data_IF_475857282093
#
_entry.id   IF_475857282093
#
_cell.length_a   1.000
_cell.length_b   1.000
_cell.length_c   1.000
_cell.angle_alpha   90.00
_cell.angle_beta   90.00
_cell.angle_gamma   90.00
#
_symmetry.space_group_name_H-M   'P 1'
#
loop_
_entity.id
_entity.type
_entity.pdbx_description
1 polymer ?
#
# COMPACT_ATOMS: atom_id res chain seq x y z
N UNK A 1 18.93 -7.89 12.17
CA UNK A 1 17.62 -7.83 11.84
C UNK A 1 17.80 -8.09 10.32
N UNK A 2 17.04 -9.49 9.74
CA UNK A 2 16.72 -9.83 8.67
C UNK A 2 15.88 -9.07 7.48
N UNK A 3 16.15 -8.10 6.42
CA UNK A 3 15.63 -7.75 5.16
C UNK A 3 14.21 -8.65 5.32
N UNK A 4 12.95 -8.30 5.37
CA UNK A 4 11.91 -9.44 5.24
C UNK A 4 11.93 -9.45 3.16
N UNK A 5 11.79 -10.68 2.91
CA UNK A 5 11.46 -10.92 1.33
C UNK A 5 9.82 -10.48 1.16
N UNK A 6 9.55 -9.56 0.46
CA UNK A 6 8.21 -9.19 0.03
C UNK A 6 7.78 -10.41 -0.83
N UNK A 7 6.65 -10.72 -0.04
CA UNK A 7 5.96 -11.84 -1.36
C UNK A 7 5.00 -11.15 -2.46
N UNK A 8 4.59 -11.39 -3.80
CA UNK A 8 4.00 -10.97 -4.70
C UNK A 8 2.59 -11.55 -5.12
N UNK A 9 1.39 -10.72 -4.83
CA UNK A 9 0.05 -11.13 -4.57
C UNK A 9 -0.33 -9.80 -5.48
N UNK A 10 -0.28 -9.94 -7.13
CA UNK A 10 -0.62 -8.98 -8.10
C UNK A 10 -2.37 -9.28 -7.94
N UNK A 11 -3.09 -8.27 -7.88
CA UNK A 11 -4.39 -8.06 -8.28
C UNK A 11 -4.89 -9.29 -9.58
N UNK A 12 -6.03 -9.83 -9.66
CA UNK A 12 -6.64 -10.43 -10.08
C UNK A 12 -7.79 -9.57 -11.50
N UNK A 13 -8.29 -8.34 -10.90
CA UNK A 13 -8.72 -7.55 -11.45
C UNK A 13 -8.16 -6.24 -11.46
N UNK A 14 -7.24 -5.54 -12.03
CA UNK A 14 -6.81 -4.35 -12.45
C UNK A 14 -7.71 -3.56 -13.33
N UNK A 15 -7.35 -2.44 -13.09
CA UNK A 15 -7.95 -1.15 -13.82
C UNK A 15 -7.37 -1.45 -15.26
N UNK A 16 -8.28 -1.12 -15.98
CA UNK A 16 -7.85 -1.13 -17.98
C UNK A 16 -7.42 -0.32 -17.87
N UNK A 17 -6.81 0.09 -18.88
CA UNK A 17 -5.83 1.07 -20.00
C UNK A 17 -6.11 2.03 -20.43
N UNK A 18 -7.48 1.47 -20.33
CA UNK A 18 -8.47 2.89 -20.56
C UNK A 18 -9.09 3.87 -19.38
N UNK A 19 -9.42 3.46 -18.50
CA UNK A 19 -9.75 3.96 -17.17
C UNK A 19 -8.72 4.32 -16.51
N UNK A 20 -7.16 3.45 -16.52
CA UNK A 20 -6.07 4.01 -15.81
C UNK A 20 -5.25 5.25 -16.39
N UNK A 21 -5.75 4.99 -18.01
CA UNK A 21 -5.07 6.49 -18.62
C UNK A 21 -6.19 7.85 -18.50
N UNK A 22 -7.87 7.55 -18.38
CA UNK A 22 -8.56 8.38 -18.22
C UNK A 22 -8.42 9.49 -16.31
N UNK A 23 -7.89 8.64 -15.97
CA UNK A 23 -8.11 8.92 -14.17
C UNK A 23 -6.00 9.96 -14.21
N UNK A 24 -5.03 9.19 -15.16
CA UNK A 24 -3.98 10.00 -15.17
C UNK A 24 -3.69 11.14 -15.51
N UNK A 25 -5.22 11.73 -16.76
CA UNK A 25 -5.41 12.75 -17.38
C UNK A 25 -5.50 13.95 -16.42
N UNK A 26 -6.46 13.72 -15.07
CA UNK A 26 -6.66 14.53 -14.22
C UNK A 26 -6.79 14.17 -12.95
N UNK A 27 -5.86 13.64 -12.17
CA UNK A 27 -5.90 12.54 -11.04
C UNK A 27 -5.74 13.22 -9.78
N UNK A 28 -5.81 14.34 -9.70
CA UNK A 28 -5.79 15.35 -8.59
C UNK A 28 -4.69 15.45 -7.17
N UNK A 29 -4.94 15.08 -6.17
CA UNK A 29 -3.92 14.85 -5.15
C UNK A 29 -4.73 13.73 -4.61
N UNK A 30 -4.61 12.67 -3.47
CA UNK A 30 -5.05 11.55 -2.81
C UNK A 30 -6.57 11.33 -3.18
N UNK A 31 -6.84 11.06 -4.53
CA UNK A 31 -8.16 11.11 -4.93
C UNK A 31 -8.16 9.30 -5.68
N UNK A 32 -7.47 9.10 -5.68
CA UNK A 32 -7.18 7.96 -6.92
C UNK A 32 -5.69 7.08 -6.61
N UNK A 33 -6.20 5.51 -6.10
CA UNK A 33 -4.97 4.56 -5.60
C UNK A 33 -4.88 3.82 -6.97
N UNK A 34 -3.69 3.06 -6.70
CA UNK A 34 -3.16 2.38 -7.46
C UNK A 34 -3.67 0.79 -7.43
N UNK A 35 -3.72 -0.28 -8.13
CA UNK A 35 -4.66 -1.65 -8.30
C UNK A 35 -3.47 -2.21 -6.78
N UNK A 36 -2.55 -1.84 -6.00
CA UNK A 36 -1.84 -2.90 -5.30
C UNK A 36 -1.18 -1.65 -4.24
N UNK A 37 -1.03 -2.65 -3.16
CA UNK A 37 -0.33 -1.62 -1.82
C UNK A 37 0.35 -2.75 -1.33
N UNK A 38 1.47 -2.05 -0.33
CA UNK A 38 2.52 -3.15 0.26
C UNK A 38 1.86 -3.01 1.64
N UNK A 39 2.02 -4.67 2.36
CA UNK A 39 1.90 -4.97 4.01
C UNK A 39 2.35 -5.13 4.51
N UNK A 40 3.55 -5.13 5.91
CA UNK A 40 3.95 -5.74 6.38
C UNK A 40 3.65 -6.05 8.06
N UNK A 41 3.98 -7.05 8.73
CA UNK A 41 3.14 -7.47 9.56
C UNK A 41 4.63 -7.31 11.07
N UNK A 42 4.22 -6.67 12.21
CA UNK A 42 4.82 -6.66 13.44
C UNK A 42 4.11 -7.23 14.56
N UNK A 43 4.97 -8.24 15.29
CA UNK A 43 4.91 -9.05 16.23
C UNK A 43 6.26 -8.56 17.34
N UNK A 44 5.76 -9.01 18.65
CA UNK A 44 6.69 -9.05 19.79
C UNK A 44 7.22 -10.17 19.62
N UNK A 45 8.86 -10.35 19.72
CA UNK A 45 9.14 -11.94 19.65
C UNK A 45 9.84 -12.11 18.60
N UNK A 46 8.95 -11.69 17.14
CA UNK A 46 8.99 -12.16 15.46
C UNK A 46 9.69 -11.36 14.96
N UNK A 47 9.06 -9.75 15.55
CA UNK A 47 9.89 -8.72 14.76
C UNK A 47 8.93 -8.48 13.29
N UNK A 48 9.62 -7.74 12.77
CA UNK A 48 8.72 -7.62 11.13
C UNK A 48 8.55 -8.88 9.95
N UNK A 49 7.36 -9.26 10.21
CA UNK A 49 7.48 -10.55 9.05
C UNK A 49 6.16 -10.37 8.40
N UNK A 50 5.91 -11.43 6.92
CA UNK A 50 4.87 -11.26 6.38
C UNK A 50 4.72 -10.74 5.44
N UNK A 51 5.70 -9.87 4.75
CA UNK A 51 5.97 -8.70 3.57
C UNK A 51 5.10 -9.14 2.69
N UNK A 52 4.05 -8.45 2.24
CA UNK A 52 2.94 -8.68 1.00
C UNK A 52 2.90 -7.52 0.14
N UNK A 53 3.38 -7.64 -1.47
CA UNK A 53 2.29 -6.73 -2.11
C UNK A 53 1.18 -7.31 -2.61
N UNK A 54 0.01 -6.69 -2.12
CA UNK A 54 -1.40 -7.18 -2.21
C UNK A 54 -2.30 -6.21 -3.35
N UNK A 55 -3.67 -6.97 -3.54
CA UNK A 55 -4.48 -6.06 -4.41
C UNK A 55 -4.83 -4.46 -3.58
N UNK A 56 -5.19 -3.30 -3.65
CA UNK A 56 -5.35 -2.32 -2.68
C UNK A 56 -6.66 -2.62 -2.34
N UNK A 57 -7.61 -2.34 -0.71
CA UNK A 57 -8.42 -2.72 -0.65
C UNK A 57 -8.45 -2.22 0.87
N UNK A 58 -9.52 -2.58 1.48
CA UNK A 58 -9.88 -2.37 3.08
C UNK A 58 -8.82 -3.48 4.20
N UNK A 59 -8.70 -2.30 5.19
CA UNK A 59 -8.16 -2.84 6.32
C UNK A 59 -8.92 -3.49 7.28
N UNK A 60 -8.82 -4.83 7.36
CA UNK A 60 -9.64 -5.25 9.11
C UNK A 60 -8.82 -4.89 9.88
N UNK A 61 -9.58 -4.04 11.32
CA UNK A 61 -8.80 -3.84 12.60
C UNK A 61 -9.58 -4.21 13.06
N UNK A 62 -9.25 -4.20 14.19
CA UNK A 62 -10.34 -4.61 15.46
C UNK A 62 -10.30 -3.18 16.05
N UNK A 63 -11.91 -3.10 16.43
CA UNK A 63 -12.30 -1.62 16.85
C UNK A 63 -11.49 -1.33 17.90
N UNK A 64 -10.52 -2.06 19.52
CA UNK A 64 -10.36 -1.55 20.20
C UNK A 64 -8.68 -1.29 19.98
N UNK A 65 -8.34 -1.25 18.30
CA UNK A 65 -7.09 -1.25 18.20
C UNK A 65 -6.42 0.36 18.16
N UNK A 66 -4.96 0.34 19.05
CA UNK A 66 -4.58 1.58 19.64
C UNK A 66 -4.24 2.60 18.91
N UNK A 67 -4.52 2.70 17.72
CA UNK A 67 -4.50 3.46 16.04
C UNK A 67 -5.70 4.72 16.63
N UNK A 68 -6.94 3.54 16.28
CA UNK A 68 -8.47 4.44 16.31
C UNK A 68 -8.77 5.05 17.81
N UNK A 69 -7.90 4.43 19.03
CA UNK A 69 -7.86 4.87 20.23
C UNK A 69 -7.16 6.20 20.58
N UNK A 70 -5.61 6.21 20.54
CA UNK A 70 -4.46 6.82 20.86
C UNK A 70 -3.92 6.95 19.63
N UNK A 71 -4.36 7.14 18.53
CA UNK A 71 -3.31 8.09 17.61
C UNK A 71 -1.65 7.55 17.49
N UNK A 72 -1.76 5.81 17.83
CA UNK A 72 -0.42 5.23 17.87
C UNK A 72 0.11 4.62 16.12
N UNK A 73 0.21 6.19 15.73
CA UNK A 73 0.85 5.78 14.24
C UNK A 73 1.68 6.73 13.67
N UNK A 74 2.57 6.70 12.62
CA UNK A 74 3.14 7.32 11.88
C UNK A 74 2.84 7.39 9.74
N UNK A 75 3.69 8.56 9.33
CA UNK A 75 3.00 8.32 7.94
C UNK A 75 4.41 9.24 7.67
N UNK A 76 4.56 8.74 6.17
CA UNK A 76 5.47 9.52 5.49
C UNK A 76 5.28 9.93 3.99
N UNK A 77 5.85 11.26 3.40
CA UNK A 77 5.36 11.75 2.23
C UNK A 77 6.21 12.07 1.03
N UNK A 78 6.64 10.90 -0.13
CA UNK A 78 7.46 11.36 -0.84
C UNK A 78 6.78 10.93 -2.55
N UNK A 79 7.33 11.31 -3.89
CA UNK A 79 7.14 11.05 -4.86
C UNK A 79 7.84 9.95 -5.74
N UNK A 80 7.44 9.13 -6.48
CA UNK A 80 8.18 8.65 -7.94
C UNK A 80 7.81 9.34 -9.12
N UNK A 81 8.95 9.47 -9.76
CA UNK A 81 9.13 10.68 -11.04
C UNK A 81 9.55 9.33 -11.88
N UNK A 82 8.42 9.19 -13.41
CA UNK A 82 9.09 8.52 -14.45
C UNK A 82 10.17 9.41 -15.15
N UNK A 83 11.55 9.10 -15.19
CA UNK A 83 12.86 9.05 -16.14
C UNK A 83 12.68 9.19 -17.94
N UNK A 84 13.35 10.13 -18.59
CA UNK A 84 13.53 9.59 -19.86
C UNK A 84 13.66 8.49 -20.23
N UNK A 85 14.56 7.75 -19.43
CA UNK A 85 15.55 6.33 -19.66
C UNK A 85 14.60 5.16 -19.12
N UNK A 86 13.34 5.11 -18.37
CA UNK A 86 12.45 4.54 -18.05
C UNK A 86 12.12 4.12 -16.56
#
# INVERSE_FOLDING_TARGET
MTTPTIELKPSSNPLSDAERAAILASPGFGRHFTDHMVTIRWTEGRGWHDAQLVPYGPLSLDPANMTLHYAQEIFEGLKAYRQPDG
#
